data_IF_761459255372
#
_entry.id   IF_761459255372
#
_cell.length_a   1.000
_cell.length_b   1.000
_cell.length_c   1.000
_cell.angle_alpha   90.00
_cell.angle_beta   90.00
_cell.angle_gamma   90.00
#
_symmetry.space_group_name_H-M   'P 1'
#
loop_
_entity.id
_entity.type
_entity.pdbx_description
1 polymer ?
#
# COMPACT_ATOMS: atom_id res chain seq x y z
N UNK A 1 -60.78 -12.23 73.27
CA UNK A 1 -60.26 -11.32 74.01
C UNK A 1 -58.46 -11.66 73.65
N UNK A 2 -57.44 -11.42 73.68
CA UNK A 2 -56.66 -10.23 73.30
C UNK A 2 -55.72 -10.28 72.21
N UNK A 3 -55.71 -9.46 71.15
CA UNK A 3 -55.11 -8.94 70.37
C UNK A 3 -53.37 -9.28 70.39
N UNK A 4 -53.19 -10.25 69.12
CA UNK A 4 -51.48 -10.06 68.35
C UNK A 4 -51.12 -8.77 68.32
N UNK A 5 -49.67 -8.72 69.16
CA UNK A 5 -48.47 -7.47 68.67
C UNK A 5 -47.60 -8.33 67.61
N UNK A 6 -47.57 -8.48 66.48
CA UNK A 6 -46.62 -9.14 66.09
C UNK A 6 -45.35 -8.00 65.30
N UNK A 7 -44.71 -7.38 66.12
CA UNK A 7 -43.54 -6.58 66.05
C UNK A 7 -42.88 -6.72 64.44
N UNK A 8 -43.68 -6.43 63.49
CA UNK A 8 -42.79 -6.17 62.10
C UNK A 8 -41.41 -5.31 62.19
N UNK A 9 -40.73 -5.37 62.51
CA UNK A 9 -39.01 -4.53 62.29
C UNK A 9 -39.01 -4.28 60.70
N UNK A 10 -39.48 -3.01 60.72
CA UNK A 10 -38.90 -3.06 59.13
C UNK A 10 -37.66 -2.80 58.87
N UNK A 11 -37.01 -3.85 58.16
CA UNK A 11 -35.46 -3.59 58.07
C UNK A 11 -35.38 -2.81 56.81
N UNK A 12 -35.37 -1.50 57.31
CA UNK A 12 -34.62 -0.04 56.08
C UNK A 12 -33.65 -0.88 55.45
N UNK A 13 -33.53 -0.98 54.27
CA UNK A 13 -32.60 -1.63 53.00
C UNK A 13 -32.18 -0.34 52.91
N UNK A 14 -31.01 -0.30 53.50
CA UNK A 14 -29.88 0.88 53.27
C UNK A 14 -29.52 0.63 51.85
N UNK A 15 -30.12 1.90 50.95
CA UNK A 15 -29.54 1.74 49.21
C UNK A 15 -28.11 2.31 49.66
N UNK A 16 -27.33 1.77 49.28
CA UNK A 16 -25.83 1.46 49.02
C UNK A 16 -25.69 2.75 48.40
N UNK A 17 -25.52 4.15 48.23
CA UNK A 17 -25.14 4.95 47.09
C UNK A 17 -24.07 4.70 46.45
N UNK A 18 -23.57 5.18 45.10
CA UNK A 18 -22.84 5.52 44.39
C UNK A 18 -21.33 5.91 45.04
N UNK A 19 -20.09 5.27 45.04
CA UNK A 19 -19.10 6.04 45.96
C UNK A 19 -18.40 7.27 44.46
N UNK A 20 -18.01 8.65 45.38
CA UNK A 20 -17.48 9.02 43.92
C UNK A 20 -15.82 8.60 43.25
N UNK A 21 -15.40 7.16 44.00
CA UNK A 21 -14.12 6.51 43.61
C UNK A 21 -14.52 5.76 42.44
N UNK A 22 -15.89 5.21 42.34
CA UNK A 22 -16.72 4.55 40.96
C UNK A 22 -16.76 5.62 39.89
N UNK A 23 -17.08 6.43 39.61
CA UNK A 23 -17.43 7.75 39.12
C UNK A 23 -16.18 8.12 38.26
N UNK A 24 -14.90 7.81 39.44
CA UNK A 24 -13.79 8.74 38.63
C UNK A 24 -12.86 7.29 37.98
N UNK A 25 -13.03 6.06 38.84
CA UNK A 25 -12.59 4.82 37.60
C UNK A 25 -13.62 4.65 36.31
N UNK A 26 -14.69 4.72 36.65
CA UNK A 26 -15.58 5.08 35.56
C UNK A 26 -15.32 5.80 34.36
N UNK A 27 -14.87 7.05 33.94
CA UNK A 27 -13.99 8.22 33.71
C UNK A 27 -13.17 7.95 33.57
N UNK A 28 -12.10 7.66 34.46
CA UNK A 28 -10.76 6.64 33.67
C UNK A 28 -10.28 5.73 33.03
N UNK A 29 -11.39 4.79 33.03
CA UNK A 29 -11.80 3.70 31.91
C UNK A 29 -12.38 4.26 30.39
N UNK A 30 -13.48 4.95 30.63
CA UNK A 30 -13.50 5.74 29.54
C UNK A 30 -13.16 6.21 28.48
N UNK A 31 -12.11 7.54 29.58
CA UNK A 31 -10.62 8.21 28.64
C UNK A 31 -10.20 7.42 28.56
N UNK A 32 -9.51 5.86 28.63
CA UNK A 32 -8.61 5.41 28.14
C UNK A 32 -8.88 4.44 27.28
N UNK A 33 -10.07 4.21 27.12
CA UNK A 33 -10.95 3.36 26.00
C UNK A 33 -11.04 4.34 24.74
N UNK A 34 -11.30 5.46 25.00
CA UNK A 34 -11.46 6.60 24.05
C UNK A 34 -10.30 6.67 23.07
N UNK A 35 -9.31 7.11 23.99
CA UNK A 35 -7.61 7.00 23.28
C UNK A 35 -7.47 5.94 22.43
N UNK A 36 -7.44 4.86 23.30
CA UNK A 36 -7.38 3.59 22.23
C UNK A 36 -8.28 3.36 21.09
N UNK A 37 -9.51 3.81 21.27
CA UNK A 37 -10.29 3.73 20.09
C UNK A 37 -9.74 4.99 19.01
N UNK A 38 -9.20 5.96 19.12
CA UNK A 38 -8.80 7.07 18.46
C UNK A 38 -7.31 6.95 17.76
N UNK A 39 -6.63 5.83 18.71
CA UNK A 39 -5.30 5.54 18.36
C UNK A 39 -5.54 3.97 17.01
N UNK A 40 -7.05 3.49 16.73
CA UNK A 40 -6.89 2.81 16.27
C UNK A 40 -7.43 3.10 14.62
N UNK A 41 -8.47 4.24 15.13
CA UNK A 41 -8.68 4.76 13.91
C UNK A 41 -8.13 5.71 12.94
N UNK A 42 -6.97 6.48 13.82
CA UNK A 42 -5.73 7.05 13.43
C UNK A 42 -4.59 6.10 12.33
N UNK A 43 -4.30 5.14 13.30
CA UNK A 43 -3.82 3.60 12.42
C UNK A 43 -3.97 3.12 10.85
N UNK A 44 -6.16 2.92 10.94
CA UNK A 44 -6.57 2.74 9.95
C UNK A 44 -6.88 3.73 8.76
N UNK A 45 -6.70 4.93 8.96
CA UNK A 45 -6.61 5.50 8.28
C UNK A 45 -5.38 5.98 7.63
N UNK A 46 -4.87 5.86 8.16
CA UNK A 46 -3.03 5.91 7.77
C UNK A 46 -2.33 4.63 6.52
N UNK A 47 -3.15 3.36 7.26
CA UNK A 47 -3.27 2.59 6.13
C UNK A 47 -3.67 2.42 5.32
N UNK A 48 -4.75 2.72 5.28
CA UNK A 48 -5.47 2.93 4.03
C UNK A 48 -5.13 4.49 2.79
N UNK A 49 -4.58 5.12 3.21
CA UNK A 49 -3.80 5.96 2.42
C UNK A 49 -3.26 5.38 1.93
N UNK A 50 -1.68 4.72 3.32
CA UNK A 50 -1.20 4.08 2.20
C UNK A 50 -1.61 3.34 0.89
N UNK A 51 -1.87 2.45 1.31
CA UNK A 51 -2.63 1.32 0.25
C UNK A 51 -2.95 1.94 -0.63
N UNK A 52 -3.79 3.33 -0.58
CA UNK A 52 -3.98 3.93 -2.11
C UNK A 52 -3.12 4.54 -2.62
N UNK A 53 -2.36 4.75 -2.17
CA UNK A 53 -1.01 5.28 -2.96
C UNK A 53 -0.18 4.04 -3.70
N UNK A 54 -0.01 3.31 -2.72
CA UNK A 54 0.64 1.86 -3.78
C UNK A 54 -0.46 1.22 -4.52
N UNK A 55 -1.95 1.28 -4.59
CA UNK A 55 -2.39 0.63 -5.84
C UNK A 55 -2.45 1.80 -6.97
N UNK A 56 -2.58 3.23 -6.61
CA UNK A 56 -1.74 3.85 -7.68
C UNK A 56 -0.67 3.88 -8.30
N UNK A 57 0.31 3.55 -7.89
CA UNK A 57 1.94 3.14 -8.32
C UNK A 57 1.32 2.49 -9.15
N UNK A 58 0.96 0.91 -8.70
CA UNK A 58 1.15 -0.06 -9.48
C UNK A 58 0.02 -0.11 -10.73
N UNK A 59 -1.14 1.10 -10.83
CA UNK A 59 -1.73 1.19 -11.83
C UNK A 59 -1.07 2.36 -12.71
N UNK A 60 -0.21 3.19 -12.47
CA UNK A 60 1.10 3.59 -13.21
C UNK A 60 1.55 2.97 -14.00
N UNK A 61 2.45 2.09 -13.17
CA UNK A 61 3.62 1.51 -13.67
C UNK A 61 2.91 0.36 -15.00
N UNK A 62 1.50 -0.08 -14.46
CA UNK A 62 0.95 -0.53 -15.89
C UNK A 62 0.46 0.16 -16.43
N UNK A 63 0.02 1.47 -16.88
CA UNK A 63 -0.30 2.35 -17.54
C UNK A 63 1.48 2.94 -18.53
N UNK A 64 1.77 2.90 -17.69
CA UNK A 64 3.76 3.19 -18.72
C UNK A 64 3.97 1.67 -19.04
N UNK A 65 3.76 0.44 -19.10
CA UNK A 65 3.94 -0.65 -19.49
C UNK A 65 3.37 -0.62 -20.82
N UNK A 66 1.40 -0.94 -20.61
CA UNK A 66 0.89 -0.26 -21.63
C UNK A 66 1.34 1.04 -22.97
N UNK A 67 2.29 1.97 -22.39
CA UNK A 67 2.53 2.80 -23.48
C UNK A 67 3.23 2.59 -24.20
N UNK A 68 4.37 1.82 -23.45
CA UNK A 68 5.88 1.61 -24.34
C UNK A 68 5.70 0.58 -24.71
N UNK A 69 4.90 -1.01 -24.50
CA UNK A 69 4.34 -1.45 -25.44
C UNK A 69 3.79 -1.36 -26.63
N UNK A 70 3.17 -0.05 -27.18
CA UNK A 70 2.57 -0.27 -28.23
C UNK A 70 3.85 0.84 -29.20
N UNK A 71 4.53 0.72 -28.44
CA UNK A 71 5.78 1.57 -29.40
C UNK A 71 6.91 0.65 -29.67
N UNK A 72 6.91 0.63 -30.67
CA UNK A 72 8.26 -0.31 -31.50
C UNK A 72 9.52 -0.03 -30.85
N UNK A 73 10.25 -0.88 -29.90
CA UNK A 73 11.13 -0.59 -29.30
C UNK A 73 12.34 -0.94 -30.28
N UNK A 74 13.09 0.20 -30.81
CA UNK A 74 14.10 0.30 -31.69
C UNK A 74 15.84 0.21 -30.82
N UNK A 75 15.48 0.73 -29.94
CA UNK A 75 17.19 0.91 -29.36
C UNK A 75 17.04 0.79 -28.10
N UNK A 76 18.22 0.72 -27.05
CA UNK A 76 18.23 1.10 -25.42
C UNK A 76 18.24 2.44 -25.22
N UNK A 77 17.58 2.44 -24.33
CA UNK A 77 16.50 4.10 -24.04
C UNK A 77 16.60 3.80 -22.33
N UNK A 78 16.77 5.14 -22.15
CA UNK A 78 16.63 5.26 -20.53
C UNK A 78 15.40 6.76 -20.35
N UNK A 79 14.47 6.70 -20.17
CA UNK A 79 13.35 7.78 -20.00
C UNK A 79 12.88 8.17 -18.69
N UNK A 80 12.81 9.14 -18.19
CA UNK A 80 12.28 9.72 -17.12
C UNK A 80 10.96 10.95 -17.41
N UNK A 81 10.27 10.87 -16.28
CA UNK A 81 9.19 11.89 -16.36
C UNK A 81 8.34 11.87 -14.93
N UNK A 82 6.87 12.37 -14.50
CA UNK A 82 6.35 12.79 -14.11
C UNK A 82 4.68 12.29 -14.38
N UNK A 83 4.58 11.58 -13.51
CA UNK A 83 2.46 11.52 -13.64
C UNK A 83 1.99 12.86 -13.46
N UNK A 84 2.10 13.63 -11.94
CA UNK A 84 1.87 14.35 -11.49
C UNK A 84 2.88 14.77 -10.39
N UNK A 85 2.83 15.51 -9.27
CA UNK A 85 3.79 16.30 -9.03
C UNK A 85 4.28 15.16 -7.54
N UNK A 86 3.24 13.97 -7.15
CA UNK A 86 3.20 13.13 -6.58
C UNK A 86 4.24 11.80 -7.11
N UNK A 87 4.08 11.64 -8.34
CA UNK A 87 4.49 10.03 -8.76
C UNK A 87 5.39 10.63 -10.06
N UNK A 88 6.73 10.12 -9.60
CA UNK A 88 7.82 9.93 -11.03
C UNK A 88 8.08 8.49 -11.32
N UNK A 89 8.57 8.66 -12.32
CA UNK A 89 8.62 7.53 -13.18
C UNK A 89 9.82 7.17 -13.96
N UNK A 90 10.81 6.21 -13.97
CA UNK A 90 11.88 5.84 -15.30
C UNK A 90 11.58 4.58 -15.46
N UNK A 91 11.82 4.41 -17.08
CA UNK A 91 12.30 3.66 -17.65
C UNK A 91 13.23 3.09 -18.16
N UNK A 92 14.02 1.97 -18.02
CA UNK A 92 15.26 1.81 -18.56
C UNK A 92 14.81 0.40 -19.47
N UNK A 93 15.40 0.60 -20.89
CA UNK A 93 14.89 -0.10 -21.70
C UNK A 93 16.66 -1.10 -22.14
N UNK A 94 16.77 -2.66 -22.49
CA UNK A 94 18.13 -2.98 -22.64
C UNK A 94 18.14 -4.09 -23.25
N UNK A 95 18.75 -4.15 -24.40
CA UNK A 95 18.30 -5.36 -25.25
C UNK A 95 19.23 -6.31 -24.39
N UNK A 96 18.59 -7.19 -24.18
CA UNK A 96 19.27 -9.14 -23.64
C UNK A 96 19.92 -9.50 -24.90
N UNK A 97 21.15 -10.18 -24.39
CA UNK A 97 21.89 -10.87 -25.29
C UNK A 97 21.17 -12.56 -25.45
N UNK A 98 20.55 -12.50 -26.47
CA UNK A 98 20.14 -14.55 -26.07
C UNK A 98 21.52 -15.22 -26.69
N UNK A 99 22.31 -15.42 -27.31
CA UNK A 99 23.59 -15.86 -27.39
C UNK A 99 24.80 -15.35 -26.48
N UNK A 100 24.81 -15.94 -24.98
CA UNK A 100 26.04 -15.46 -23.82
C UNK A 100 27.51 -16.11 -24.81
N UNK A 101 27.53 -17.21 -25.43
CA UNK A 101 28.84 -17.91 -26.47
C UNK A 101 29.56 -16.99 -27.28
N UNK A 102 30.50 -16.76 -26.88
CA UNK A 102 31.78 -16.27 -28.14
C UNK A 102 31.54 -16.98 -29.64
N UNK A 103 31.26 -17.89 -29.40
CA UNK A 103 30.96 -18.82 -31.10
C UNK A 103 29.82 -18.24 -31.84
N UNK A 104 28.73 -18.36 -31.01
CA UNK A 104 27.74 -17.63 -32.05
C UNK A 104 27.22 -16.42 -32.02
N UNK A 105 28.51 -15.30 -31.99
CA UNK A 105 28.59 -13.84 -32.60
C UNK A 105 27.84 -13.63 -33.70
N UNK A 106 28.67 -14.73 -34.60
CA UNK A 106 27.48 -14.86 -36.14
C UNK A 106 26.13 -14.92 -36.55
N UNK A 107 25.89 -15.49 -35.72
CA UNK A 107 24.49 -16.44 -35.44
C UNK A 107 23.41 -14.91 -34.98
N UNK A 108 23.25 -14.34 -36.53
CA UNK A 108 21.66 -13.27 -36.17
C UNK A 108 20.46 -14.02 -35.34
N UNK A 109 20.45 -13.65 -34.15
CA UNK A 109 19.21 -14.37 -33.67
C UNK A 109 18.02 -14.03 -34.41
N UNK A 110 16.87 -14.95 -35.02
CA UNK A 110 15.33 -14.35 -35.60
C UNK A 110 14.94 -13.19 -34.87
N UNK A 111 14.70 -12.76 -33.69
CA UNK A 111 14.10 -12.14 -32.81
C UNK A 111 15.31 -11.95 -32.00
N UNK A 112 14.90 -10.43 -31.65
CA UNK A 112 15.88 -9.10 -30.44
C UNK A 112 14.70 -9.37 -29.21
N UNK A 113 15.41 -9.53 -28.28
CA UNK A 113 14.69 -9.85 -26.96
C UNK A 113 15.19 -8.07 -26.32
N UNK A 114 14.34 -7.58 -25.65
CA UNK A 114 14.40 -6.59 -24.86
C UNK A 114 14.01 -6.38 -23.39
N UNK A 115 14.59 -6.00 -22.40
CA UNK A 115 14.25 -6.10 -20.81
C UNK A 115 13.53 -4.61 -20.36
N UNK A 116 12.71 -3.80 -20.13
CA UNK A 116 12.41 -3.09 -19.60
C UNK A 116 12.05 -2.79 -18.30
N UNK A 117 12.43 -2.15 -17.64
CA UNK A 117 12.72 -2.01 -15.44
C UNK A 117 11.95 -0.33 -15.93
N UNK A 118 10.35 -0.71 -15.20
CA UNK A 118 9.41 0.36 -15.11
C UNK A 118 9.79 0.60 -13.94
N UNK A 119 10.72 1.56 -12.84
CA UNK A 119 10.04 2.55 -11.92
C UNK A 119 9.10 3.23 -11.57
N UNK A 120 8.05 3.12 -10.91
CA UNK A 120 7.73 4.11 -10.50
C UNK A 120 7.97 4.32 -8.52
N UNK A 121 7.92 5.91 -8.47
CA UNK A 121 8.73 6.69 -7.00
C UNK A 121 7.93 7.59 -7.15
N UNK A 122 7.51 7.69 -5.80
CA UNK A 122 6.32 8.98 -4.91
C UNK A 122 6.95 8.71 -3.61
N UNK A 123 6.60 9.65 -2.44
CA UNK A 123 6.48 10.13 -1.66
C UNK A 123 5.64 9.60 -1.04
N UNK A 124 5.83 8.84 0.43
CA UNK A 124 4.63 8.76 1.22
C UNK A 124 5.22 9.65 3.06
N UNK A 125 4.37 10.22 2.88
CA UNK A 125 4.71 11.01 4.21
C UNK A 125 6.24 11.35 4.31
N UNK A 126 7.54 11.11 5.07
CA UNK A 126 8.56 11.32 5.31
C UNK A 126 9.37 10.45 4.47
N UNK A 127 8.99 9.64 4.06
CA UNK A 127 9.97 8.19 3.27
C UNK A 127 9.48 8.04 1.71
N UNK A 128 10.59 8.20 1.26
CA UNK A 128 10.24 8.42 -0.57
C UNK A 128 9.99 6.39 -0.71
N UNK A 129 9.24 5.67 -1.82
CA UNK A 129 8.66 5.05 -2.03
C UNK A 129 9.08 4.44 -3.16
N UNK A 130 9.61 3.13 -3.60
CA UNK A 130 9.30 3.39 -4.85
C UNK A 130 8.60 1.54 -5.31
N UNK A 131 7.88 1.17 -6.53
CA UNK A 131 7.97 -0.22 -6.96
C UNK A 131 8.10 -0.31 -8.53
N UNK A 132 8.55 -1.24 -8.67
CA UNK A 132 9.19 -1.93 -10.19
C UNK A 132 8.19 -2.81 -10.41
N UNK A 133 8.14 -2.69 -11.94
CA UNK A 133 7.40 -3.44 -13.06
C UNK A 133 8.59 -4.15 -14.00
N UNK A 134 8.76 -5.04 -14.09
CA UNK A 134 9.61 -5.74 -15.31
C UNK A 134 9.11 -6.12 -16.76
N UNK A 135 9.32 -5.93 -17.62
CA UNK A 135 8.79 -6.52 -18.84
C UNK A 135 9.36 -7.76 -19.98
N UNK A 136 9.55 -8.00 -20.62
CA UNK A 136 10.14 -8.67 -21.85
C UNK A 136 9.07 -8.39 -23.21
N UNK A 137 10.37 -8.21 -24.40
CA UNK A 137 9.33 -8.03 -25.26
C UNK A 137 10.20 -8.60 -26.39
N UNK A 138 10.02 -9.28 -27.22
CA UNK A 138 10.89 -9.97 -28.49
C UNK A 138 10.46 -8.80 -29.65
N UNK A 139 11.12 -8.50 -30.19
CA UNK A 139 10.82 -7.68 -31.96
C UNK A 139 11.79 -8.47 -32.89
N UNK A 140 10.85 -8.86 -33.60
CA UNK A 140 11.58 -9.01 -35.33
C UNK A 140 12.35 -8.25 -35.61
N UNK A 141 14.18 -9.12 -36.22
CA UNK A 141 14.88 -7.60 -36.88
C UNK A 141 14.23 -7.33 -38.17
N UNK A 142 14.36 -6.21 -38.51
CA UNK A 142 14.21 -5.53 -39.39
C UNK A 142 14.97 -6.04 -40.54
N UNK A 143 14.41 -7.10 -41.37
CA UNK A 143 15.12 -7.78 -42.60
C UNK A 143 15.56 -5.96 -43.56
N UNK A 144 16.92 -6.20 -43.70
CA UNK A 144 17.17 -5.18 -44.11
C UNK A 144 16.95 -5.50 -45.94
N UNK A 145 15.81 -4.85 -46.85
CA UNK A 145 15.59 -4.83 -48.23
C UNK A 145 16.82 -4.06 -48.58
#
# INVERSE_FOLDING_TARGET
MLVQGKDRKLRMKRERGFTIVEVVIALAILGMGLTVIMELFSGGLRLGKTSGEYIKAVNYGRLKLEEIGLKPILEEEMEEGKFDDLFRWQVVTKRVNLLPDEQAKDLKPPVELFHMDIQIIWKSGHKEKSIRVESYQTVKPKEKS
#
